data_IF_248206252985
#
_entry.id   IF_248206252985
#
_cell.length_a   1.000
_cell.length_b   1.000
_cell.length_c   1.000
_cell.angle_alpha   90.00
_cell.angle_beta   90.00
_cell.angle_gamma   90.00
#
_symmetry.space_group_name_H-M   'P 1'
#
loop_
_entity.id
_entity.type
_entity.pdbx_description
1 polymer ?
#
# COMPACT_ATOMS: atom_id res chain seq x y z
N UNK A 1 -25.89 9.85 19.09
CA UNK A 1 -24.91 9.67 17.90
C UNK A 1 -23.81 9.50 17.63
N UNK A 2 -23.54 11.09 18.45
CA UNK A 2 -22.06 11.21 17.61
C UNK A 2 -21.18 10.02 18.26
N UNK A 3 -21.47 9.48 19.46
CA UNK A 3 -20.62 8.31 19.93
C UNK A 3 -20.66 7.39 19.36
N UNK A 4 -21.31 7.20 18.23
CA UNK A 4 -21.46 5.80 17.41
C UNK A 4 -20.82 6.16 16.26
N UNK A 5 -20.88 7.38 15.43
CA UNK A 5 -19.74 7.47 14.80
C UNK A 5 -18.78 7.77 15.22
N UNK A 6 -18.27 8.38 15.91
CA UNK A 6 -16.64 8.23 16.31
C UNK A 6 -16.32 6.75 17.14
N UNK A 7 -16.97 5.74 17.44
CA UNK A 7 -17.22 4.58 17.56
C UNK A 7 -16.57 3.98 16.32
N UNK A 8 -17.45 4.10 14.94
CA UNK A 8 -17.37 3.96 13.98
C UNK A 8 -15.79 3.73 13.03
N UNK A 9 -15.89 5.31 13.49
CA UNK A 9 -14.20 5.73 12.87
C UNK A 9 -13.14 5.02 13.51
N UNK A 10 -12.89 4.78 14.50
CA UNK A 10 -12.05 3.73 15.61
C UNK A 10 -11.77 2.13 14.77
N UNK A 11 -13.14 1.60 14.40
CA UNK A 11 -13.43 0.73 14.02
C UNK A 11 -12.97 0.52 12.19
N UNK A 12 -13.24 1.46 11.68
CA UNK A 12 -12.58 1.49 10.74
C UNK A 12 -11.21 1.62 10.49
N UNK A 13 -10.98 2.29 11.25
CA UNK A 13 -9.21 2.69 11.14
C UNK A 13 -8.53 1.59 11.59
N UNK A 14 -9.29 0.96 12.78
CA UNK A 14 -8.54 -0.42 13.43
C UNK A 14 -8.72 -1.27 12.36
N UNK A 15 -9.62 -1.63 11.34
CA UNK A 15 -9.82 -2.52 10.12
C UNK A 15 -9.07 -2.44 9.05
N UNK A 16 -8.64 -0.81 8.92
CA UNK A 16 -8.11 -0.71 7.76
C UNK A 16 -6.27 -0.92 8.05
N UNK A 17 -5.61 -0.95 9.57
CA UNK A 17 -4.29 -0.91 10.37
C UNK A 17 -4.24 -2.03 10.00
N UNK A 18 -5.27 -3.37 10.43
CA UNK A 18 -5.17 -4.49 10.03
C UNK A 18 -4.81 -5.05 8.73
N UNK A 19 -5.36 -4.89 8.00
CA UNK A 19 -5.30 -4.91 6.58
C UNK A 19 -4.27 -4.38 5.88
N UNK A 20 -3.79 -3.29 6.63
CA UNK A 20 -2.52 -2.88 5.78
C UNK A 20 -1.37 -3.19 6.33
N UNK A 21 -1.09 -3.18 7.76
CA UNK A 21 0.17 -3.82 8.37
C UNK A 21 0.80 -5.12 7.92
N UNK A 22 -0.07 -6.05 7.50
CA UNK A 22 1.01 -7.21 6.58
C UNK A 22 1.19 -6.88 5.30
N UNK A 23 0.65 -6.16 4.72
CA UNK A 23 1.37 -4.98 3.50
C UNK A 23 2.44 -4.06 3.72
N UNK A 24 2.63 -2.76 4.82
CA UNK A 24 3.68 -2.72 5.20
C UNK A 24 5.02 -3.72 5.67
N UNK A 25 4.95 -5.32 6.20
CA UNK A 25 5.70 -5.74 6.52
C UNK A 25 6.12 -6.01 5.48
N UNK A 26 5.60 -6.38 4.20
CA UNK A 26 6.08 -6.69 2.72
C UNK A 26 6.64 -5.79 1.90
N UNK A 27 6.40 -4.77 2.35
CA UNK A 27 7.04 -3.34 1.29
C UNK A 27 8.19 -3.17 2.00
N UNK A 28 8.30 -3.45 3.30
CA UNK A 28 9.62 -3.41 3.93
C UNK A 28 10.57 -4.05 3.46
N UNK A 29 10.15 -5.42 3.23
CA UNK A 29 11.06 -6.27 3.00
C UNK A 29 11.63 -6.46 1.42
N UNK A 30 10.31 -6.60 0.63
CA UNK A 30 10.56 -6.09 -0.89
C UNK A 30 11.20 -5.08 -1.24
N UNK A 31 10.66 -3.40 -0.52
CA UNK A 31 11.27 -2.35 -1.02
C UNK A 31 11.61 -1.19 -0.05
N UNK A 32 12.55 -1.88 0.80
CA UNK A 32 13.12 -1.50 2.34
C UNK A 32 13.27 0.45 2.34
N UNK A 33 14.15 0.90 0.94
CA UNK A 33 14.45 2.12 1.33
C UNK A 33 13.52 3.00 0.92
N UNK A 34 12.26 2.88 -0.24
CA UNK A 34 11.48 3.51 -0.43
C UNK A 34 10.56 3.28 0.77
N UNK A 35 10.02 2.68 1.18
CA UNK A 35 9.11 2.15 2.61
C UNK A 35 9.91 3.04 3.63
N UNK A 36 11.11 3.17 4.02
CA UNK A 36 11.49 3.94 4.77
C UNK A 36 11.65 5.73 4.40
N UNK A 37 11.96 5.88 3.77
CA UNK A 37 12.13 7.35 3.33
C UNK A 37 10.55 8.03 2.62
N UNK A 38 9.75 7.22 2.25
CA UNK A 38 8.09 7.74 2.01
C UNK A 38 7.37 7.75 3.23
N UNK A 39 7.71 6.64 4.18
CA UNK A 39 7.15 5.99 5.28
C UNK A 39 7.44 7.35 6.21
N UNK A 40 9.06 7.65 6.69
CA UNK A 40 8.96 8.82 7.46
C UNK A 40 8.51 10.09 7.17
N UNK A 41 8.45 10.85 5.85
CA UNK A 41 7.71 11.90 5.02
C UNK A 41 6.44 12.43 5.56
N UNK A 42 5.46 10.87 5.00
CA UNK A 42 3.92 10.55 5.80
C UNK A 42 3.93 10.75 6.92
N UNK A 43 4.78 9.97 7.85
CA UNK A 43 4.62 9.94 9.34
C UNK A 43 4.38 11.78 9.62
N UNK A 44 6.07 12.02 8.82
CA UNK A 44 6.03 13.88 9.71
C UNK A 44 5.20 14.67 9.21
N UNK A 45 4.24 14.30 8.31
CA UNK A 45 3.57 15.20 7.27
C UNK A 45 2.38 15.25 7.74
N UNK A 46 1.98 14.16 8.28
CA UNK A 46 0.70 13.61 8.84
C UNK A 46 0.98 14.40 10.33
N UNK A 47 1.98 14.07 10.98
CA UNK A 47 1.75 14.82 12.22
C UNK A 47 2.03 16.23 12.31
N UNK A 48 2.75 17.07 11.52
CA UNK A 48 2.48 18.31 11.20
C UNK A 48 1.43 18.96 10.82
N UNK A 49 0.65 18.49 9.57
CA UNK A 49 -1.07 18.68 9.68
C UNK A 49 -1.62 18.81 10.52
N UNK A 50 -1.58 17.72 11.60
CA UNK A 50 -2.63 17.24 12.67
C UNK A 50 -1.79 17.79 13.73
N UNK A 51 -1.24 18.55 13.94
CA UNK A 51 -0.70 19.68 14.63
C UNK A 51 -1.33 21.32 14.39
N UNK A 52 -0.93 21.04 13.22
CA UNK A 52 -1.73 22.56 12.86
C UNK A 52 -3.37 22.97 12.59
N UNK A 53 -3.80 21.68 12.42
CA UNK A 53 -5.46 21.39 12.33
C UNK A 53 -6.08 21.22 14.22
N UNK A 54 -5.35 20.47 14.62
CA UNK A 54 -5.92 20.21 15.83
C UNK A 54 -5.21 20.60 17.43
N UNK A 55 -4.09 21.67 16.67
CA UNK A 55 -3.23 22.20 18.25
C UNK A 55 -2.38 21.25 19.01
N UNK A 56 -1.19 22.42 19.19
CA UNK A 56 -0.53 21.39 19.70
C UNK A 56 -0.60 20.27 21.29
N UNK A 57 -1.45 20.81 21.77
CA UNK A 57 -2.19 20.36 23.13
C UNK A 57 -2.62 19.01 22.54
N UNK A 58 -2.99 18.16 21.51
CA UNK A 58 -3.92 17.48 21.31
C UNK A 58 -2.84 16.50 20.49
N UNK A 59 -1.51 15.67 21.26
CA UNK A 59 -0.76 14.44 21.11
C UNK A 59 -1.61 13.41 20.42
N UNK A 60 -2.37 13.12 21.68
CA UNK A 60 -3.12 11.58 21.01
C UNK A 60 -4.05 11.39 19.95
N UNK A 61 -4.49 12.95 19.77
CA UNK A 61 -5.08 12.43 18.16
C UNK A 61 -4.23 12.88 16.87
N UNK A 62 -3.21 13.82 17.30
CA UNK A 62 -1.78 13.79 16.26
C UNK A 62 -2.05 12.26 15.96
N UNK A 63 -1.36 11.80 16.95
CA UNK A 63 -0.44 10.14 16.69
C UNK A 63 -1.80 9.56 16.13
N UNK A 64 -3.11 9.60 16.43
CA UNK A 64 -3.97 8.61 16.11
C UNK A 64 -4.49 8.93 14.58
N UNK A 65 -3.83 10.14 14.28
CA UNK A 65 -3.92 10.57 12.66
C UNK A 65 -2.85 9.81 12.01
N UNK A 66 -2.19 9.34 12.47
CA UNK A 66 -0.71 9.14 11.85
C UNK A 66 -0.92 7.77 11.97
N UNK A 67 -0.81 6.91 12.84
CA UNK A 67 -1.30 5.56 12.69
C UNK A 67 -2.67 5.16 12.40
N UNK A 68 -3.68 5.91 12.00
CA UNK A 68 -4.82 5.24 11.12
C UNK A 68 -4.44 5.68 9.49
N UNK A 69 -3.84 7.21 9.06
CA UNK A 69 -3.53 7.00 8.32
C UNK A 69 -2.28 6.32 7.39
N UNK A 70 -1.54 7.00 8.26
CA UNK A 70 -0.22 6.56 7.60
C UNK A 70 0.34 5.12 6.82
N UNK A 71 -0.30 3.76 7.24
CA UNK A 71 -0.25 2.75 6.65
C UNK A 71 -0.79 3.04 5.68
N UNK A 72 -2.10 3.24 5.30
CA UNK A 72 -2.91 3.15 3.72
C UNK A 72 -1.97 4.19 3.01
N UNK A 73 -1.80 5.56 2.80
CA UNK A 73 -1.33 6.67 2.20
C UNK A 73 0.57 6.06 1.59
N UNK A 74 1.12 5.52 2.67
CA UNK A 74 2.29 4.60 2.83
C UNK A 74 2.49 3.41 1.49
N UNK A 75 1.10 2.65 1.57
CA UNK A 75 1.10 1.35 0.49
C UNK A 75 0.76 2.32 -0.83
N UNK A 76 0.09 3.47 -0.98
CA UNK A 76 -0.51 3.95 -1.97
C UNK A 76 0.38 4.57 -2.27
N UNK A 77 1.55 5.28 -1.65
CA UNK A 77 2.62 6.61 -2.15
C UNK A 77 4.07 5.38 -2.68
N UNK A 78 3.90 4.42 -2.01
CA UNK A 78 5.11 3.09 -2.53
C UNK A 78 4.78 2.44 -3.51
N UNK A 79 3.43 2.33 -4.22
CA UNK A 79 2.98 1.74 -5.11
C UNK A 79 3.09 2.66 -6.31
N UNK A 80 2.42 3.77 -6.15
CA UNK A 80 2.64 4.83 -7.28
C UNK A 80 4.27 5.70 -7.53
N UNK A 81 5.14 5.05 -6.64
CA UNK A 81 6.70 5.56 -6.63
C UNK A 81 6.92 4.29 -7.47
N UNK A 82 6.56 2.92 -7.19
CA UNK A 82 6.96 1.75 -7.78
C UNK A 82 6.75 1.61 -9.00
N UNK A 83 5.78 2.27 -9.80
CA UNK A 83 5.22 1.89 -11.11
C UNK A 83 5.56 3.31 -12.02
N UNK A 84 5.92 4.02 -10.89
CA UNK A 84 6.73 5.30 -12.19
C UNK A 84 8.03 4.94 -12.50
N UNK A 85 8.26 4.10 -11.43
CA UNK A 85 9.96 3.96 -11.58
C UNK A 85 10.15 2.20 -12.61
N UNK A 86 9.33 1.49 -11.93
CA UNK A 86 9.22 0.21 -13.03
C UNK A 86 9.13 0.29 -14.38
N UNK A 87 9.58 -0.16 -15.49
CA UNK A 87 9.48 0.18 -16.89
C UNK A 87 8.55 -0.81 -17.47
N UNK A 88 8.45 -0.81 -18.42
CA UNK A 88 7.35 -1.20 -19.32
C UNK A 88 7.21 -3.00 -19.13
N UNK A 89 8.33 -3.67 -19.37
CA UNK A 89 8.72 -4.80 -19.20
C UNK A 89 8.19 -5.76 -18.24
N UNK A 90 8.71 -5.03 -16.65
CA UNK A 90 8.29 -5.40 -15.57
C UNK A 90 6.37 -5.04 -15.00
N UNK A 91 5.85 -4.39 -15.76
CA UNK A 91 4.25 -4.38 -15.64
C UNK A 91 3.68 -5.06 -16.43
N UNK A 92 4.05 -5.30 -17.48
CA UNK A 92 3.65 -6.46 -18.49
C UNK A 92 3.80 -8.21 -17.63
N UNK A 93 4.81 -8.39 -17.08
CA UNK A 93 5.29 -9.83 -16.18
C UNK A 93 4.25 -9.29 -15.27
N UNK A 94 3.90 -8.16 -14.27
CA UNK A 94 2.62 -8.65 -13.50
C UNK A 94 1.48 -8.35 -14.00
N UNK A 95 1.09 -7.80 -15.38
CA UNK A 95 -0.10 -8.05 -15.69
C UNK A 95 -0.53 -9.34 -16.02
N UNK A 96 0.37 -10.16 -16.68
CA UNK A 96 0.39 -11.72 -16.64
C UNK A 96 0.48 -12.84 -15.44
N UNK A 97 0.52 -12.18 -14.50
CA UNK A 97 -0.25 -13.08 -12.99
C UNK A 97 -1.51 -12.35 -12.77
N UNK A 98 -1.64 -10.96 -13.27
CA UNK A 98 -2.94 -10.30 -12.77
C UNK A 98 -3.83 -10.93 -13.64
N UNK A 99 -3.68 -11.13 -15.09
CA UNK A 99 -4.73 -11.88 -16.11
C UNK A 99 -4.91 -13.60 -15.30
N UNK A 100 -4.16 -13.95 -15.10
CA UNK A 100 -4.91 -15.45 -14.25
C UNK A 100 -5.60 -15.54 -13.02
N UNK A 101 -5.36 -14.58 -12.14
CA UNK A 101 -6.26 -13.82 -10.97
C UNK A 101 -7.31 -13.30 -11.24
N UNK A 102 -7.51 -12.49 -12.03
CA UNK A 102 -8.26 -12.04 -13.01
C UNK A 102 -9.30 -12.49 -13.51
N UNK A 103 -8.75 -13.80 -14.05
CA UNK A 103 -9.50 -15.01 -14.89
C UNK A 103 -10.71 -15.78 -14.37
N UNK A 104 -9.63 -15.90 -12.53
CA UNK A 104 -10.54 -16.83 -11.62
C UNK A 104 -11.07 -16.31 -10.97
N UNK A 105 -11.02 -14.86 -10.82
CA UNK A 105 -11.94 -14.21 -9.68
C UNK A 105 -13.28 -13.53 -10.27
N UNK A 106 -13.16 -13.82 -11.93
CA UNK A 106 -14.17 -12.53 -12.54
C UNK A 106 -14.02 -11.34 -12.97
N UNK A 107 -12.76 -10.58 -12.26
CA UNK A 107 -12.43 -9.55 -12.22
C UNK A 107 -12.07 -8.64 -13.33
N UNK A 108 -12.05 -7.15 -13.65
CA UNK A 108 -11.81 -6.90 -15.18
C UNK A 108 -10.02 -6.44 -14.92
N UNK A 109 -9.70 -6.72 -15.86
CA UNK A 109 -8.01 -7.30 -16.10
C UNK A 109 -7.81 -5.39 -16.08
N UNK A 110 -6.98 -5.34 -15.28
CA UNK A 110 -6.50 -3.54 -15.82
C UNK A 110 -5.31 -3.45 -16.71
N UNK A 111 -4.91 -2.46 -17.70
CA UNK A 111 -3.90 -2.35 -18.47
C UNK A 111 -2.77 -1.93 -17.78
N UNK A 112 -1.74 -2.17 -19.03
CA UNK A 112 -0.44 -2.15 -18.35
C UNK A 112 -0.21 -0.71 -19.07
N UNK A 113 -0.95 0.18 -19.89
CA UNK A 113 -0.22 1.55 -20.05
C UNK A 113 -1.17 2.39 -19.16
N UNK A 114 -2.25 2.21 -18.20
CA UNK A 114 -2.86 3.05 -17.66
C UNK A 114 -1.92 3.80 -17.02
N UNK A 115 -2.67 4.80 -16.24
CA UNK A 115 -1.54 5.98 -15.63
C UNK A 115 -1.39 5.67 -14.18
N UNK A 116 -2.11 4.83 -13.75
CA UNK A 116 -1.73 4.71 -12.37
C UNK A 116 -1.91 3.14 -11.93
N UNK A 117 -1.49 2.81 -10.64
CA UNK A 117 -1.21 1.05 -10.45
C UNK A 117 -2.54 0.40 -10.05
N UNK A 118 -2.42 -0.91 -10.51
CA UNK A 118 -4.13 -1.63 -9.92
C UNK A 118 -3.66 -1.54 -8.45
N UNK A 119 -4.63 -2.14 -8.09
CA UNK A 119 -5.06 -2.58 -6.82
C UNK A 119 -3.90 -4.12 -6.61
N UNK A 120 -2.96 -4.02 -5.96
CA UNK A 120 -2.66 -5.21 -5.39
C UNK A 120 -1.07 -5.06 -6.66
N UNK A 121 -0.93 -4.22 -7.47
CA UNK A 121 0.19 -4.22 -8.45
C UNK A 121 1.78 -4.91 -7.70
N UNK A 122 1.87 -4.39 -6.76
CA UNK A 122 3.12 -4.43 -6.27
C UNK A 122 3.53 -6.08 -5.41
N UNK A 123 2.22 -6.52 -5.26
CA UNK A 123 1.93 -8.12 -4.70
C UNK A 123 2.12 -8.65 -6.40
N UNK A 124 1.78 -8.42 -7.30
CA UNK A 124 1.70 -8.92 -8.74
C UNK A 124 3.28 -8.49 -9.60
N UNK A 125 3.74 -7.81 -9.04
CA UNK A 125 5.20 -7.40 -9.75
C UNK A 125 6.37 -8.65 -8.77
N UNK A 126 6.72 -8.69 -7.21
CA UNK A 126 6.85 -9.41 -6.37
C UNK A 126 6.74 -10.75 -6.99
N UNK A 127 5.55 -10.88 -7.15
CA UNK A 127 5.00 -12.78 -7.30
C UNK A 127 6.02 -12.90 -8.64
N UNK A 128 5.91 -12.08 -9.92
CA UNK A 128 6.41 -12.03 -11.67
C UNK A 128 7.93 -12.35 -10.91
N UNK A 129 8.83 -11.87 -10.25
CA UNK A 129 10.39 -11.55 -10.03
C UNK A 129 10.39 -12.94 -9.11
N UNK A 130 9.83 -13.63 -8.12
CA UNK A 130 9.58 -15.22 -7.79
C UNK A 130 9.47 -15.90 -8.66
N UNK A 131 8.89 -15.70 -9.24
CA UNK A 131 8.53 -16.73 -10.65
C UNK A 131 9.69 -17.28 -11.88
N UNK A 132 10.12 -15.72 -12.18
CA UNK A 132 11.02 -15.87 -12.48
C UNK A 132 12.27 -16.46 -12.54
N UNK A 133 12.35 -16.61 -10.94
CA UNK A 133 13.66 -16.75 -9.89
C UNK A 133 13.58 -18.17 -9.36
N UNK A 134 12.63 -18.50 -9.83
CA UNK A 134 11.86 -20.45 -9.82
C UNK A 134 12.45 -21.38 -10.62
N UNK A 135 13.41 -21.73 -10.39
CA UNK A 135 13.23 -23.07 -11.36
C UNK A 135 12.63 -24.32 -10.89
N UNK A 136 11.86 -24.96 -11.71
CA UNK A 136 10.71 -26.02 -11.31
C UNK A 136 11.72 -26.91 -10.65
N UNK A 137 11.34 -28.02 -9.88
CA UNK A 137 12.23 -29.17 -9.59
C UNK A 137 12.23 -29.99 -10.57
N UNK A 138 13.31 -30.82 -11.31
CA UNK A 138 13.57 -31.36 -12.33
C UNK A 138 12.56 -32.44 -12.25
N UNK A 139 11.68 -33.17 -13.18
CA UNK A 139 10.45 -34.25 -13.14
C UNK A 139 11.51 -35.40 -13.02
#
# INVERSE_FOLDING_TARGET
>A
MLTLVFLAFIWVALLSLTRDLWRIVFLYETRRAPTLGIGSAIAIGVYILAGLTLGAKHYAAMMFAVVALGPWLLVKSVSVYAWFRDGPEVRQAALEIRSIEAARMRETLPRADQKLPWRGYLFDVERAIRRGRYEPPPI
#
